data_IF_432167159367
#
_entry.id   IF_432167159367
#
_cell.length_a   1.000
_cell.length_b   1.000
_cell.length_c   1.000
_cell.angle_alpha   90.00
_cell.angle_beta   90.00
_cell.angle_gamma   90.00
#
_symmetry.space_group_name_H-M   'P 1'
#
loop_
_entity.id
_entity.type
_entity.pdbx_description
1 polymer ?
#
# COMPACT_ATOMS: atom_id res chain seq x y z
N UNK A 1 -11.59 1.30 3.80
CA UNK A 1 -13.37 1.66 3.82
C UNK A 1 -13.61 2.29 4.66
N UNK A 2 -12.53 3.83 4.93
CA UNK A 2 -12.99 4.35 6.16
C UNK A 2 -13.83 5.56 5.92
N UNK A 3 -14.75 6.09 6.59
CA UNK A 3 -16.20 6.84 6.65
C UNK A 3 -15.59 8.17 6.65
N UNK A 4 -15.98 8.75 5.42
CA UNK A 4 -15.18 10.08 5.60
C UNK A 4 -15.82 11.28 4.95
N UNK A 5 -16.36 12.46 5.27
CA UNK A 5 -17.09 13.55 4.36
C UNK A 5 -18.46 12.52 3.84
N UNK A 6 -19.16 12.02 4.40
CA UNK A 6 -20.14 11.14 4.12
C UNK A 6 -20.28 10.18 3.04
N UNK A 7 -19.31 9.80 2.92
CA UNK A 7 -18.96 8.61 2.32
C UNK A 7 -17.53 7.86 2.53
N UNK A 8 -17.69 6.49 1.98
CA UNK A 8 -16.01 5.63 2.26
C UNK A 8 -15.42 6.18 1.02
N UNK A 9 -14.22 6.51 2.18
CA UNK A 9 -12.87 7.53 1.49
C UNK A 9 -12.44 7.24 -0.21
N UNK A 10 -11.98 5.47 -0.06
CA UNK A 10 -12.01 4.89 -1.57
C UNK A 10 -13.28 5.67 -2.71
N UNK A 11 -14.53 5.94 -1.84
CA UNK A 11 -15.37 6.76 -3.22
C UNK A 11 -14.64 8.00 -3.78
N UNK A 12 -13.87 8.71 -2.77
CA UNK A 12 -13.65 10.13 -3.46
C UNK A 12 -12.47 9.08 -4.92
N UNK A 13 -11.68 8.69 -5.04
CA UNK A 13 -11.28 8.10 -6.34
C UNK A 13 -11.96 7.27 -7.37
N UNK A 14 -12.95 6.89 -6.95
CA UNK A 14 -13.87 6.33 -7.97
C UNK A 14 -15.17 7.14 -8.49
N UNK A 15 -15.25 8.70 -8.18
CA UNK A 15 -16.06 9.85 -8.49
C UNK A 15 -14.88 11.06 -9.03
N UNK A 16 -13.86 11.17 -8.65
CA UNK A 16 -12.96 12.17 -8.89
C UNK A 16 -11.38 11.79 -9.27
N UNK A 17 -11.47 9.98 -9.72
CA UNK A 17 -9.84 9.78 -9.64
C UNK A 17 -8.42 9.90 -8.89
N UNK A 18 -7.76 10.11 -9.14
CA UNK A 18 -6.56 10.06 -8.34
C UNK A 18 -6.30 11.42 -7.55
N UNK A 19 -7.00 12.60 -8.29
CA UNK A 19 -7.03 13.94 -7.60
C UNK A 19 -8.05 13.57 -6.66
N UNK A 20 -9.16 12.89 -6.60
CA UNK A 20 -10.33 13.08 -5.74
C UNK A 20 -9.92 12.32 -4.14
N UNK A 21 -9.20 11.11 -4.46
CA UNK A 21 -8.66 10.29 -3.91
C UNK A 21 -7.37 11.26 -2.94
N UNK A 22 -6.04 12.05 -3.14
CA UNK A 22 -5.64 13.05 -2.73
C UNK A 22 -6.24 13.72 -2.03
N UNK A 23 -6.72 14.48 -2.46
CA UNK A 23 -7.70 15.33 -1.94
C UNK A 23 -8.50 15.31 -0.55
N UNK A 24 -8.94 13.82 -0.83
CA UNK A 24 -9.70 13.71 0.49
C UNK A 24 -8.70 12.46 1.37
N UNK A 25 -7.11 12.30 1.38
CA UNK A 25 -6.34 11.58 2.35
C UNK A 25 -5.90 12.96 2.52
N UNK A 26 -5.90 13.92 1.84
CA UNK A 26 -5.17 15.49 2.85
C UNK A 26 -6.00 16.32 3.32
N UNK A 27 -7.50 16.15 2.93
CA UNK A 27 -8.07 16.80 4.25
C UNK A 27 -8.37 15.50 5.53
N UNK A 28 -8.20 14.62 5.20
CA UNK A 28 -8.57 13.46 6.26
C UNK A 28 -7.43 13.79 7.57
N UNK A 29 -6.12 13.55 7.11
CA UNK A 29 -4.75 12.93 7.47
C UNK A 29 -4.11 14.96 7.92
N UNK A 30 -4.65 15.86 7.42
CA UNK A 30 -4.15 17.21 7.17
C UNK A 30 -2.37 17.06 6.84
N UNK A 31 -1.76 16.24 5.97
CA UNK A 31 -1.01 15.89 5.26
C UNK A 31 -0.93 16.73 3.90
N UNK A 32 0.07 17.31 3.82
CA UNK A 32 0.12 17.48 1.94
C UNK A 32 0.88 16.26 1.01
N UNK A 33 -0.20 16.04 -0.02
CA UNK A 33 0.73 14.65 -0.39
C UNK A 33 1.09 15.17 -1.93
N UNK A 34 2.34 14.99 -1.83
CA UNK A 34 3.49 15.96 -3.23
C UNK A 34 3.33 14.78 -4.26
N UNK A 35 3.20 13.57 -4.06
CA UNK A 35 3.26 12.77 -5.42
C UNK A 35 1.98 11.41 -4.90
N UNK A 36 2.07 10.45 -5.73
CA UNK A 36 1.38 9.49 -5.85
C UNK A 36 2.22 8.93 -7.11
N UNK A 37 1.79 7.49 -6.14
CA UNK A 37 1.79 6.23 -7.33
C UNK A 37 0.66 5.18 -7.96
N UNK A 38 0.10 4.54 -8.96
CA UNK A 38 -0.95 4.03 -8.93
C UNK A 38 -0.59 2.48 -9.89
N UNK A 39 -1.27 1.83 -9.27
CA UNK A 39 -0.92 0.21 -10.31
C UNK A 39 -2.30 -0.20 -10.04
N UNK A 40 -3.22 -0.95 -11.36
CA UNK A 40 -3.94 -1.98 -10.87
C UNK A 40 -3.48 -2.85 -10.91
N UNK A 41 -4.54 -3.98 -11.52
CA UNK A 41 -3.99 -5.57 -11.37
C UNK A 41 -2.74 -6.24 -12.78
N UNK A 42 -2.90 -5.31 -13.77
CA UNK A 42 -2.40 -5.87 -14.97
C UNK A 42 -0.55 -5.28 -15.11
N UNK A 43 -0.94 -3.81 -14.14
CA UNK A 43 0.63 -3.50 -13.66
C UNK A 43 1.10 -4.05 -12.44
N UNK A 44 0.24 -4.43 -11.38
CA UNK A 44 0.99 -5.22 -10.24
C UNK A 44 1.44 -6.22 -10.29
N UNK A 45 0.76 -7.66 -10.41
CA UNK A 45 1.56 -8.73 -10.82
C UNK A 45 2.86 -8.71 -11.94
N UNK A 46 2.70 -8.34 -13.02
CA UNK A 46 3.98 -7.93 -14.04
C UNK A 46 5.13 -7.52 -13.65
N UNK A 47 5.02 -6.46 -12.60
CA UNK A 47 5.63 -5.13 -11.85
C UNK A 47 6.35 -6.24 -11.07
N UNK A 48 5.88 -6.99 -9.89
CA UNK A 48 6.61 -8.22 -9.11
C UNK A 48 7.48 -8.94 -10.03
N UNK A 49 6.92 -9.36 -10.90
CA UNK A 49 7.47 -10.52 -12.06
C UNK A 49 8.94 -9.99 -12.55
N UNK A 50 8.84 -8.57 -13.04
CA UNK A 50 10.05 -8.17 -13.00
C UNK A 50 11.01 -7.73 -12.09
N UNK A 51 10.40 -7.59 -10.94
CA UNK A 51 11.67 -8.02 -10.09
C UNK A 51 12.23 -9.34 -9.82
N UNK A 52 11.80 -10.31 -10.09
CA UNK A 52 11.87 -11.53 -10.35
C UNK A 52 11.10 -11.98 -9.11
N UNK A 53 9.98 -11.66 -8.29
CA UNK A 53 9.28 -12.05 -7.18
C UNK A 53 9.74 -11.11 -6.31
N UNK A 54 9.87 -11.98 -4.89
CA UNK A 54 9.49 -11.18 -3.68
C UNK A 54 9.62 -12.20 -2.70
N UNK A 55 10.60 -12.12 -1.88
CA UNK A 55 10.57 -13.20 -0.37
C UNK A 55 9.46 -12.07 0.68
N UNK A 56 8.51 -13.04 1.12
CA UNK A 56 7.44 -11.87 2.36
C UNK A 56 7.57 -13.16 3.35
N UNK A 57 7.39 -12.90 4.33
CA UNK A 57 7.53 -13.10 5.78
C UNK A 57 5.64 -13.56 5.80
N UNK A 58 5.16 -14.55 6.20
CA UNK A 58 3.64 -14.85 6.20
C UNK A 58 3.50 -15.37 7.74
N UNK A 59 2.64 -14.32 8.24
CA UNK A 59 2.48 -14.78 10.16
C UNK A 59 1.65 -16.26 10.37
N UNK A 60 0.71 -15.93 9.18
CA UNK A 60 -0.46 -17.23 9.82
C UNK A 60 -0.84 -18.01 8.38
N UNK A 61 -1.83 -19.25 8.47
CA UNK A 61 -2.15 -19.64 7.20
C UNK A 61 -3.43 -19.09 7.04
N UNK A 62 -3.38 -18.30 5.67
CA UNK A 62 -4.46 -17.47 4.76
C UNK A 62 -4.38 -18.64 3.58
N UNK A 63 -5.84 -18.94 3.87
CA UNK A 63 -6.70 -20.08 3.06
C UNK A 63 -7.51 -19.27 2.47
N UNK A 64 -7.64 -18.46 1.04
CA UNK A 64 -8.68 -17.79 0.49
C UNK A 64 -9.41 -18.34 -0.59
N UNK A 65 -9.90 -18.72 -1.04
CA UNK A 65 -10.85 -19.74 -2.25
C UNK A 65 -11.02 -18.33 -3.20
N UNK A 66 -11.65 -16.72 -2.70
CA UNK A 66 -11.86 -16.13 -3.09
C UNK A 66 -10.34 -15.12 -4.14
N UNK A 67 -9.32 -15.48 -3.29
CA UNK A 67 -7.89 -14.42 -3.99
C UNK A 67 -7.61 -15.65 -4.63
N UNK A 68 -7.57 -16.60 -4.45
CA UNK A 68 -6.30 -18.30 -4.45
C UNK A 68 -5.78 -18.21 -3.63
N UNK A 69 -5.11 -17.25 -2.51
CA UNK A 69 -4.23 -17.20 -1.63
C UNK A 69 -4.20 -18.50 -0.83
N UNK A 70 -3.32 -19.56 -0.74
CA UNK A 70 -2.88 -20.61 0.36
C UNK A 70 -1.63 -20.56 0.20
N UNK A 71 -1.72 -19.95 1.56
CA UNK A 71 -0.20 -19.84 1.92
C UNK A 71 0.20 -20.61 3.96
N UNK A 72 1.12 -21.13 3.95
CA UNK A 72 1.27 -21.60 5.60
C UNK A 72 2.04 -20.66 6.14
N UNK A 73 2.18 -20.03 7.53
CA UNK A 73 3.07 -19.43 8.15
C UNK A 73 4.56 -19.82 8.10
N UNK A 74 5.65 -18.50 7.55
CA UNK A 74 6.94 -18.98 7.01
C UNK A 74 7.06 -17.77 6.10
N UNK A 75 8.34 -17.94 5.78
CA UNK A 75 9.33 -17.33 4.62
C UNK A 75 8.67 -17.55 3.19
N UNK A 76 8.13 -16.87 2.36
CA UNK A 76 7.79 -17.33 0.87
C UNK A 76 8.59 -16.84 0.11
N UNK A 77 8.96 -17.23 -0.99
CA UNK A 77 9.44 -15.95 -2.49
C UNK A 77 8.38 -16.47 -3.16
N UNK A 78 7.65 -15.38 -3.52
CA UNK A 78 5.94 -15.23 -4.04
C UNK A 78 6.26 -14.69 -5.66
N UNK A 79 5.59 -14.97 -6.61
CA UNK A 79 5.83 -14.29 -7.71
C UNK A 79 4.38 -13.25 -7.82
N UNK A 80 3.97 -12.67 -9.15
CA UNK A 80 3.26 -11.47 -9.25
C UNK A 80 1.65 -12.07 -8.81
N UNK A 81 1.37 -13.15 -9.18
CA UNK A 81 0.57 -13.77 -9.21
C UNK A 81 0.13 -14.06 -7.62
N UNK A 82 0.70 -15.00 -6.92
CA UNK A 82 0.69 -15.20 -5.79
C UNK A 82 0.56 -13.68 -4.47
N UNK A 83 1.35 -13.05 -4.70
CA UNK A 83 1.73 -11.83 -4.21
C UNK A 83 0.32 -10.61 -4.45
N UNK A 84 -0.57 -11.02 -5.81
CA UNK A 84 -1.27 -10.52 -6.16
C UNK A 84 -3.06 -10.93 -5.35
N UNK A 85 -2.96 -12.86 -5.50
CA UNK A 85 -3.95 -13.19 -4.19
C UNK A 85 -3.46 -12.89 -2.84
N UNK A 86 -2.00 -13.08 -2.08
CA UNK A 86 -1.99 -12.36 -1.37
C UNK A 86 -2.52 -11.15 -0.90
N UNK A 87 -2.57 -10.15 -1.07
CA UNK A 87 -2.72 -8.34 -1.01
C UNK A 87 -4.00 -8.45 -1.36
N UNK A 88 -4.98 -9.31 -2.16
CA UNK A 88 -6.41 -9.57 -2.00
C UNK A 88 -7.27 -10.19 -0.97
N UNK A 89 -6.54 -11.12 -0.28
CA UNK A 89 -7.14 -12.25 0.23
C UNK A 89 -8.11 -11.80 1.65
N UNK A 90 -9.17 -11.34 1.77
CA UNK A 90 -10.03 -11.18 2.63
C UNK A 90 -10.69 -12.01 3.82
N UNK A 91 -11.05 -13.55 3.24
CA UNK A 91 -11.88 -13.88 3.88
C UNK A 91 -10.79 -15.25 4.55
N UNK A 92 -9.73 -15.44 5.13
CA UNK A 92 -8.92 -15.83 5.61
C UNK A 92 -9.04 -15.64 7.20
N UNK A 93 -9.04 -16.89 8.18
CA UNK A 93 -8.49 -16.46 9.30
C UNK A 93 -7.45 -15.92 9.37
N UNK A 94 -7.58 -14.39 10.19
CA UNK A 94 -6.26 -13.84 10.62
C UNK A 94 -6.80 -13.47 12.22
N UNK A 95 -4.63 -13.52 12.18
CA UNK A 95 -4.23 -13.14 13.71
C UNK A 95 -5.27 -11.85 14.19
N UNK A 96 -4.94 -10.42 12.73
CA UNK A 96 -5.72 -8.96 13.26
C UNK A 96 -6.68 -8.69 12.70
N UNK A 97 -8.05 -9.63 12.82
CA UNK A 97 -9.32 -9.29 12.99
C UNK A 97 -9.77 -9.54 11.28
N UNK A 98 -9.15 -9.29 10.07
CA UNK A 98 -9.35 -10.39 9.48
C UNK A 98 -9.80 -9.35 8.50
N UNK A 99 -10.54 -8.94 6.88
CA UNK A 99 -10.64 -8.07 6.65
C UNK A 99 -10.18 -7.07 5.50
N UNK A 100 -10.03 -5.63 5.85
CA UNK A 100 -9.89 -4.89 5.66
C UNK A 100 -7.61 -4.68 6.27
N UNK A 101 -8.32 -4.51 7.09
CA UNK A 101 -7.17 -4.19 8.09
C UNK A 101 -6.13 -4.89 7.45
N UNK A 102 -6.76 -6.47 7.85
CA UNK A 102 -5.26 -7.46 7.17
C UNK A 102 -5.01 -7.50 6.22
N UNK A 103 -5.42 -7.30 5.12
CA UNK A 103 -4.94 -6.85 3.60
C UNK A 103 -4.27 -5.66 3.57
N UNK A 104 -4.31 -4.64 4.15
CA UNK A 104 -3.91 -3.65 4.33
C UNK A 104 -2.62 -3.57 4.50
N UNK A 105 -2.69 -4.19 5.71
CA UNK A 105 -1.24 -4.69 6.77
C UNK A 105 -0.60 -5.57 5.60
N UNK A 106 -0.44 -6.81 5.08
CA UNK A 106 -0.31 -7.90 4.09
C UNK A 106 0.61 -7.24 2.90
N UNK A 107 -0.13 -5.49 2.23
CA UNK A 107 0.37 -5.18 0.88
C UNK A 107 1.12 -4.07 2.00
N UNK A 108 1.18 -3.59 2.84
CA UNK A 108 2.29 -2.71 3.00
C UNK A 108 3.62 -3.53 3.55
N UNK A 109 3.59 -4.13 4.43
CA UNK A 109 4.47 -5.66 4.15
C UNK A 109 5.41 -5.93 3.22
N UNK A 110 4.67 -6.46 1.82
CA UNK A 110 4.67 -7.12 0.61
C UNK A 110 5.85 -5.92 0.13
N UNK A 111 5.24 -4.28 0.36
CA UNK A 111 5.52 -3.47 -0.22
C UNK A 111 7.21 -2.50 0.41
N UNK A 112 7.37 -2.83 1.88
CA UNK A 112 8.78 -2.80 1.97
C UNK A 112 9.65 -3.85 2.15
N UNK A 113 9.14 -5.01 1.69
CA UNK A 113 10.01 -6.17 1.63
C UNK A 113 10.68 -6.13 -0.01
N UNK A 114 9.56 -5.73 -0.85
CA UNK A 114 10.16 -5.49 -2.17
C UNK A 114 11.39 -4.27 -1.95
N UNK A 115 10.52 -2.93 -1.58
CA UNK A 115 11.92 -2.74 -1.82
C UNK A 115 13.36 -2.40 -1.09
N UNK A 116 13.20 -3.33 -0.26
CA UNK A 116 14.35 -3.73 0.86
C UNK A 116 15.32 -4.83 0.19
N UNK A 117 14.51 -5.93 -0.94
CA UNK A 117 14.88 -6.45 -1.92
C UNK A 117 15.43 -6.48 -2.66
N UNK A 118 14.61 -5.06 -3.42
CA UNK A 118 15.45 -4.82 -4.75
C UNK A 118 16.11 -3.41 -5.34
N UNK A 119 15.73 -3.05 -4.33
CA UNK A 119 17.03 -1.50 -3.53
C UNK A 119 18.25 -1.65 -4.98
N UNK A 120 19.01 -2.58 -4.47
CA UNK A 120 20.09 -2.42 -5.27
C UNK A 120 20.35 -2.74 -7.07
N UNK A 121 18.89 -2.95 -7.71
CA UNK A 121 18.76 -3.30 -8.90
C UNK A 121 18.21 -1.85 -9.26
N UNK A 122 18.50 -0.54 -8.64
CA UNK A 122 18.37 0.70 -9.39
C UNK A 122 19.48 1.33 -9.04
N UNK A 123 20.60 1.76 -9.98
CA UNK A 123 21.34 3.10 -9.84
C UNK A 123 21.07 4.10 -10.86
N UNK A 124 21.89 5.21 -10.23
CA UNK A 124 22.05 6.00 -11.18
C UNK A 124 22.28 6.15 -12.62
N UNK A 125 22.73 5.10 -13.17
CA UNK A 125 23.41 4.54 -14.20
C UNK A 125 22.20 4.06 -14.95
N UNK A 126 21.05 3.16 -14.54
CA UNK A 126 20.16 2.33 -15.09
C UNK A 126 18.53 3.31 -14.68
N UNK A 127 18.85 4.36 -14.37
CA UNK A 127 17.43 4.82 -13.68
C UNK A 127 16.75 5.34 -14.84
N UNK A 128 16.99 5.78 -16.08
CA UNK A 128 15.96 6.49 -16.91
C UNK A 128 15.35 4.65 -17.64
N UNK A 129 16.52 4.28 -17.79
CA UNK A 129 15.76 2.65 -18.42
C UNK A 129 14.17 1.97 -17.20
N UNK A 130 15.42 2.07 -15.79
CA UNK A 130 13.94 1.79 -14.78
C UNK A 130 12.94 2.10 -14.80
N UNK A 131 12.95 3.67 -14.71
CA UNK A 131 11.17 4.50 -14.41
C UNK A 131 10.65 4.35 -15.74
N UNK A 132 11.11 3.86 -16.86
CA UNK A 132 10.86 3.60 -18.16
C UNK A 132 10.01 2.12 -18.31
N UNK A 133 10.24 1.18 -17.55
CA UNK A 133 9.99 0.15 -17.28
C UNK A 133 8.77 -0.01 -16.24
N UNK A 134 9.59 0.66 -15.02
CA UNK A 134 7.99 0.67 -14.29
C UNK A 134 6.80 1.65 -14.27
N UNK A 135 7.37 2.72 -15.12
CA UNK A 135 6.43 3.91 -15.79
C UNK A 135 5.19 3.26 -16.55
N UNK A 136 5.36 1.70 -17.52
CA UNK A 136 4.33 1.12 -18.21
C UNK A 136 3.32 0.11 -17.20
N UNK A 137 3.47 -0.03 -15.90
CA UNK A 137 2.98 -0.74 -14.83
C UNK A 137 2.14 0.33 -13.97
N UNK A 138 2.74 1.61 -13.74
CA UNK A 138 1.97 2.45 -12.78
C UNK A 138 1.65 4.23 -13.38
N UNK A 139 0.78 4.44 -13.26
CA UNK A 139 0.42 6.05 -13.05
C UNK A 139 0.59 6.80 -11.85
N UNK A 140 1.62 7.68 -11.77
CA UNK A 140 2.42 8.68 -11.49
C UNK A 140 1.86 9.99 -11.60
N UNK A 141 2.50 11.13 -10.79
CA UNK A 141 2.76 12.47 -11.32
C UNK A 141 4.06 12.74 -10.86
N UNK A 142 4.64 11.83 -10.34
CA UNK A 142 6.40 12.34 -10.47
C UNK A 142 6.97 12.12 -11.71
N UNK A 143 7.58 13.79 -12.06
CA UNK A 143 8.97 13.45 -13.00
C UNK A 143 9.71 13.22 -12.87
N UNK A 144 10.62 12.71 -14.00
CA UNK A 144 11.65 12.36 -13.99
C UNK A 144 12.97 12.99 -13.01
N UNK A 145 13.35 14.34 -13.27
CA UNK A 145 13.74 14.78 -12.20
C UNK A 145 13.76 14.52 -10.79
N UNK A 146 12.06 14.80 -10.55
CA UNK A 146 11.65 14.70 -9.01
C UNK A 146 12.40 13.38 -8.72
N UNK A 147 12.03 12.22 -9.37
CA UNK A 147 12.46 10.45 -9.17
C UNK A 147 14.12 10.49 -8.91
N UNK A 148 14.68 11.51 -10.15
CA UNK A 148 16.15 11.23 -9.07
C UNK A 148 16.53 12.06 -8.28
N UNK A 149 15.57 12.80 -7.74
CA UNK A 149 16.02 13.93 -6.16
C UNK A 149 15.40 12.70 -5.13
N UNK A 150 14.79 12.21 -5.21
CA UNK A 150 14.04 11.06 -4.38
C UNK A 150 14.41 9.78 -4.01
N UNK A 151 14.85 9.61 -4.92
CA UNK A 151 15.35 7.80 -4.99
C UNK A 151 16.68 8.01 -4.06
N UNK A 152 17.91 8.39 -4.03
CA UNK A 152 18.80 8.60 -3.05
C UNK A 152 18.55 8.03 -1.69
N UNK A 153 17.00 8.58 -1.47
CA UNK A 153 16.65 8.64 -0.18
C UNK A 153 15.66 7.35 0.51
N UNK A 154 15.27 7.18 -0.45
CA UNK A 154 14.30 5.65 -0.87
C UNK A 154 15.43 4.41 -1.19
N UNK A 155 16.40 4.65 -1.55
CA UNK A 155 17.53 3.76 -1.56
C UNK A 155 18.54 3.51 -0.82
N UNK A 156 18.56 4.63 0.40
CA UNK A 156 19.05 4.38 1.53
C UNK A 156 18.31 4.10 2.97
N UNK A 157 17.03 3.78 2.40
CA UNK A 157 16.04 2.79 3.59
C UNK A 157 16.62 2.01 4.00
N UNK A 158 16.47 2.17 4.96
CA UNK A 158 16.48 0.01 6.07
C UNK A 158 14.91 0.19 6.69
N UNK A 159 15.13 -1.00 7.24
CA UNK A 159 13.98 -1.96 7.70
C UNK A 159 13.35 -0.98 8.95
N UNK A 160 14.32 -0.70 10.21
CA UNK A 160 14.10 0.23 10.71
C UNK A 160 13.45 1.52 10.66
N UNK A 161 13.75 2.15 9.34
CA UNK A 161 13.52 3.64 8.75
C UNK A 161 11.44 3.34 8.01
N UNK A 162 11.19 2.31 8.10
CA UNK A 162 10.25 1.69 7.50
C UNK A 162 8.98 1.43 8.52
N UNK A 163 8.04 2.16 8.88
CA UNK A 163 6.87 1.94 10.10
C UNK A 163 5.52 2.11 9.62
N UNK A 164 5.22 0.99 10.22
CA UNK A 164 3.92 0.40 9.09
C UNK A 164 2.99 0.63 10.83
N UNK A 165 2.19 1.43 10.45
CA UNK A 165 1.62 2.04 12.07
C UNK A 165 -0.32 2.42 11.38
N UNK A 166 -0.98 1.99 12.57
CA UNK A 166 -2.96 2.57 12.25
C UNK A 166 -2.98 3.16 14.02
N UNK A 167 -4.40 3.92 13.78
CA UNK A 167 -5.05 4.23 14.85
C UNK A 167 -6.23 3.32 15.07
N UNK A 168 -6.95 3.65 16.44
CA UNK A 168 -8.25 3.03 16.26
C UNK A 168 -8.97 3.50 15.42
N UNK A 169 -9.78 2.21 15.27
CA UNK A 169 -10.71 2.30 14.65
C UNK A 169 -11.42 1.02 14.70
N UNK A 170 -12.56 0.82 14.04
CA UNK A 170 -13.53 -0.34 14.12
C UNK A 170 -14.73 -0.25 12.78
N UNK A 171 -15.50 -1.30 12.36
CA UNK A 171 -16.64 -1.25 11.42
C UNK A 171 -17.59 -0.78 12.54
N UNK A 172 -18.72 0.27 11.50
CA UNK A 172 -19.68 1.04 11.86
C UNK A 172 -20.55 0.89 10.88
N UNK A 173 -21.68 0.56 11.18
CA UNK A 173 -22.70 1.44 9.65
C UNK A 173 -22.96 2.80 10.23
N UNK A 174 -23.00 3.50 8.97
CA UNK A 174 -23.69 4.96 8.69
C UNK A 174 -24.51 5.04 7.09
N UNK A 175 -25.79 4.78 7.94
CA UNK A 175 -26.78 4.66 7.27
C UNK A 175 -27.14 3.47 7.04
N UNK A 176 -27.23 2.88 5.38
CA UNK A 176 -27.26 1.66 4.50
C UNK A 176 -25.62 1.19 4.54
N UNK A 177 -24.64 1.79 4.84
CA UNK A 177 -23.11 1.67 4.84
C UNK A 177 -22.32 1.01 5.39
N UNK A 178 -21.72 -0.27 5.56
CA UNK A 178 -20.88 -0.46 6.40
C UNK A 178 -19.76 -0.12 5.85
N UNK A 179 -18.79 0.76 7.04
CA UNK A 179 -17.45 1.20 6.66
C UNK A 179 -16.74 1.41 7.63
N UNK A 180 -15.85 1.58 8.18
CA UNK A 180 -14.73 1.79 9.07
C UNK A 180 -14.87 3.57 9.68
N UNK A 181 -15.37 3.30 11.00
CA UNK A 181 -15.63 4.52 12.03
C UNK A 181 -14.44 4.78 12.64
N UNK A 182 -14.39 5.84 13.23
CA UNK A 182 -12.77 6.07 14.25
C UNK A 182 -13.04 7.44 15.38
N UNK A 183 -12.28 7.70 16.26
CA UNK A 183 -12.31 8.87 16.99
C UNK A 183 -11.32 10.02 16.36
N UNK A 184 -11.71 11.15 15.78
CA UNK A 184 -11.30 12.12 15.09
C UNK A 184 -10.26 12.68 15.96
N UNK A 185 -10.51 13.16 17.32
CA UNK A 185 -9.16 13.20 18.41
C UNK A 185 -7.91 12.18 17.91
N UNK A 186 -8.44 11.12 18.24
CA UNK A 186 -7.15 10.56 18.17
C UNK A 186 -6.52 10.41 16.44
N UNK A 187 -7.25 10.10 15.53
CA UNK A 187 -6.95 10.26 14.64
C UNK A 187 -6.39 11.75 13.92
N UNK A 188 -6.71 12.61 14.44
CA UNK A 188 -6.05 13.96 14.37
C UNK A 188 -4.61 14.00 15.32
N UNK A 189 -4.71 13.71 16.41
CA UNK A 189 -3.31 13.42 17.16
C UNK A 189 -2.26 12.25 16.76
N UNK A 190 -2.51 11.00 16.19
CA UNK A 190 -2.10 10.31 15.26
C UNK A 190 -1.15 11.03 13.77
N UNK A 191 -1.87 11.38 13.29
CA UNK A 191 -1.51 12.44 12.18
C UNK A 191 -0.49 13.60 12.79
N UNK A 192 -0.97 14.46 13.26
CA UNK A 192 -0.15 15.23 13.81
C UNK A 192 1.30 14.97 14.57
N UNK A 193 1.29 13.98 14.98
CA UNK A 193 2.65 12.96 15.17
C UNK A 193 3.75 12.31 13.99
N UNK A 194 2.97 12.09 12.90
CA UNK A 194 3.77 11.78 11.80
C UNK A 194 4.00 12.95 10.99
N UNK A 195 3.73 14.35 10.79
CA UNK A 195 3.83 15.31 10.64
C UNK A 195 4.96 15.95 10.99
N UNK A 196 4.63 15.78 12.68
CA UNK A 196 6.13 16.42 13.32
C UNK A 196 7.53 15.35 13.53
N UNK A 197 7.81 14.27 12.71
CA UNK A 197 8.24 13.33 12.94
C UNK A 197 9.45 14.25 11.65
#
# INVERSE_FOLDING_TARGET
DTWFGGRKINGYHASGGNAGAVRAFEQFTGAKIDFYVVTDFDGFAPLIDYFSGVDTTVEENIADSFSGCYLTPGVHHINGAQALALTRARYGRSLYGGGAYARERQSAMLLADLLLQKRSMVSSRNLSNFLNTIGQYVWTNISLSQAAQILPVVLSMRREDIIITTFDSWPQWFGKSSAVGYNEAEKNQFFRNILNQ
#
